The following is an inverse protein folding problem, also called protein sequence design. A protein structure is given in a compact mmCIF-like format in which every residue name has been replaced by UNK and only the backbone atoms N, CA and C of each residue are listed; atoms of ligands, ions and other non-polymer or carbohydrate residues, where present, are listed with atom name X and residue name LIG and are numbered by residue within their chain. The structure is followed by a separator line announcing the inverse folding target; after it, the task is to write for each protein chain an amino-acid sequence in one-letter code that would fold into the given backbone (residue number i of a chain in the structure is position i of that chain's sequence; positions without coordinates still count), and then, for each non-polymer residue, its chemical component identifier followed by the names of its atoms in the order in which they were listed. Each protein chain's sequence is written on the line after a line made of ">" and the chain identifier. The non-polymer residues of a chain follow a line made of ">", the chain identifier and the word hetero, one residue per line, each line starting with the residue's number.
data_IF_960919112682
#
_entry.id   IF_960919112682
#
_cell.length_a   1.000
_cell.length_b   1.000
_cell.length_c   1.000
_cell.angle_alpha   90.00
_cell.angle_beta   90.00
_cell.angle_gamma   90.00
#
_symmetry.space_group_name_H-M   'P 1'
#
loop_
_entity.id
_entity.type
_entity.pdbx_description
1 polymer ?
#
# COMPACT_ATOMS: atom_id res chain seq x y z
N UNK A 1 -12.94 14.25 -18.28
CA UNK A 1 -13.29 12.67 -17.83
C UNK A 1 -12.81 12.28 -16.52
N UNK A 2 -12.83 11.90 -15.64
CA UNK A 2 -12.14 11.66 -14.34
C UNK A 2 -11.81 9.88 -14.69
N UNK A 3 -10.52 10.08 -14.78
CA UNK A 3 -9.87 8.59 -14.07
C UNK A 3 -9.91 8.14 -13.08
N UNK A 4 -10.49 6.48 -13.82
CA UNK A 4 -10.80 5.33 -12.62
C UNK A 4 -9.47 5.28 -11.83
N UNK A 5 -8.18 5.71 -11.86
CA UNK A 5 -7.01 5.15 -11.53
C UNK A 5 -6.33 4.66 -12.29
N UNK A 6 -5.15 3.72 -12.20
CA UNK A 6 -4.66 2.93 -13.15
C UNK A 6 -4.94 1.71 -13.32
N UNK A 7 -4.46 1.20 -14.38
CA UNK A 7 -5.41 -0.37 -15.07
C UNK A 7 -4.65 -1.17 -15.10
N UNK A 8 -5.23 -2.42 -14.73
CA UNK A 8 -4.55 -3.54 -14.44
C UNK A 8 -3.36 -3.91 -15.52
N UNK A 9 -2.30 -4.54 -15.57
CA UNK A 9 -1.02 -5.28 -16.06
C UNK A 9 -0.82 -6.51 -16.35
N UNK A 10 0.14 -7.04 -16.53
CA UNK A 10 1.00 -8.03 -16.15
C UNK A 10 1.74 -8.11 -14.83
N UNK A 11 1.73 -6.43 -14.41
CA UNK A 11 2.73 -6.77 -12.71
C UNK A 11 1.52 -6.73 -11.66
N UNK A 12 0.70 -5.70 -12.21
CA UNK A 12 -0.14 -5.05 -10.74
C UNK A 12 -1.11 -5.39 -11.24
N UNK A 13 -2.35 -5.46 -9.84
CA UNK A 13 -3.35 -5.62 -10.12
C UNK A 13 -3.91 -4.01 -9.06
N UNK A 14 -4.59 -3.42 -9.52
CA UNK A 14 -5.14 -2.53 -8.49
C UNK A 14 -6.81 -2.70 -7.87
N UNK A 15 -6.79 -2.60 -6.72
CA UNK A 15 -8.00 -2.76 -5.82
C UNK A 15 -9.01 -1.21 -5.99
N UNK A 16 -10.23 -1.33 -6.03
CA UNK A 16 -10.66 -0.33 -6.11
C UNK A 16 -10.32 0.63 -4.38
N UNK A 17 -10.42 -0.42 -3.72
CA UNK A 17 -9.95 0.72 -2.34
C UNK A 17 -8.36 1.19 -2.43
N UNK A 18 -7.68 0.51 -3.06
CA UNK A 18 -6.23 1.27 -3.68
C UNK A 18 -6.40 2.73 -4.60
N UNK A 19 -7.33 2.62 -5.42
CA UNK A 19 -7.69 3.39 -6.56
C UNK A 19 -8.32 4.70 -5.85
N UNK A 20 -8.67 4.41 -4.82
CA UNK A 20 -9.43 5.68 -3.86
C UNK A 20 -8.50 6.34 -3.04
N UNK A 21 -7.72 5.50 -2.16
CA UNK A 21 -6.78 6.04 -1.41
C UNK A 21 -5.66 6.83 -2.36
N UNK A 22 -5.39 6.30 -3.35
CA UNK A 22 -4.76 7.08 -4.71
C UNK A 22 -5.24 8.53 -4.75
N UNK A 23 -6.48 8.97 -4.73
CA UNK A 23 -6.97 9.91 -5.13
C UNK A 23 -6.95 10.73 -3.93
N UNK A 24 -7.51 10.00 -2.56
CA UNK A 24 -7.73 10.59 -0.90
C UNK A 24 -5.62 11.09 -0.75
N UNK A 25 -4.99 10.46 -1.29
CA UNK A 25 -3.84 10.78 -0.53
C UNK A 25 -2.65 11.70 -1.37
N UNK A 26 -3.22 11.81 -2.98
CA UNK A 26 -2.88 12.38 -3.98
C UNK A 26 -1.77 11.86 -4.28
N UNK A 27 -1.78 10.43 -3.80
CA UNK A 27 -0.86 9.54 -4.42
C UNK A 27 -0.80 9.24 -6.19
N UNK A 28 -0.36 9.18 -6.79
CA UNK A 28 0.40 8.50 -7.87
C UNK A 28 0.53 6.97 -8.02
N UNK A 29 0.56 6.76 -9.50
CA UNK A 29 0.71 5.42 -9.55
C UNK A 29 2.19 5.02 -9.88
N UNK A 30 2.93 5.72 -10.42
CA UNK A 30 4.58 5.67 -10.31
C UNK A 30 5.25 6.04 -9.30
N UNK A 31 4.49 6.90 -8.35
CA UNK A 31 5.46 7.08 -7.08
C UNK A 31 5.13 5.53 -5.85
N UNK A 32 3.55 4.74 -6.27
CA UNK A 32 3.62 3.18 -6.17
C UNK A 32 4.22 2.61 -6.17
N UNK A 33 4.83 2.34 -7.38
CA UNK A 33 5.79 1.77 -8.36
C UNK A 33 7.39 1.57 -7.39
N UNK A 34 7.57 3.14 -7.85
CA UNK A 34 8.79 3.27 -6.76
C UNK A 34 9.41 2.93 -5.87
N UNK A 35 8.35 2.98 -4.57
CA UNK A 35 8.00 2.49 -3.32
C UNK A 35 8.32 0.79 -3.71
N UNK A 36 7.51 0.18 -4.29
CA UNK A 36 8.06 -0.99 -4.35
C UNK A 36 9.37 -1.64 -4.60
N UNK A 37 10.26 -0.75 -5.63
CA UNK A 37 11.07 -0.98 -6.37
C UNK A 37 12.18 -1.00 -5.65
N UNK A 38 12.03 0.46 -5.04
CA UNK A 38 13.05 0.83 -3.64
C UNK A 38 12.47 1.57 -2.51
N UNK A 39 12.14 0.41 -1.86
CA UNK A 39 11.83 0.55 -0.42
C UNK A 39 12.91 1.14 0.38
N UNK A 40 12.44 1.89 1.37
CA UNK A 40 13.33 2.20 2.62
C UNK A 40 12.68 1.15 3.69
N UNK A 41 11.97 0.70 4.06
CA UNK A 41 11.34 -0.56 4.72
C UNK A 41 10.49 -1.76 4.20
N UNK A 42 10.77 -2.71 4.58
CA UNK A 42 9.55 -3.46 4.09
C UNK A 42 9.32 -4.78 5.61
N UNK A 43 8.10 -4.86 5.35
CA UNK A 43 7.56 -5.28 6.29
C UNK A 43 6.49 -6.83 6.45
N UNK A 44 6.44 -7.97 6.31
CA UNK A 44 5.90 -8.83 6.05
C UNK A 44 5.37 -9.55 6.65
N UNK A 45 3.70 -10.61 6.49
CA UNK A 45 3.47 -11.14 7.46
C UNK A 45 2.10 -10.04 8.02
N UNK A 46 2.11 -9.33 8.29
CA UNK A 46 0.75 -8.48 8.48
C UNK A 46 -0.65 -8.95 8.11
N UNK A 47 -0.63 -9.38 7.18
CA UNK A 47 -1.55 -10.61 6.72
C UNK A 47 -1.04 -11.32 5.75
N UNK A 48 -2.01 -13.00 5.55
CA UNK A 48 -1.21 -13.66 4.91
C UNK A 48 -0.62 -13.52 3.28
N UNK A 49 -0.02 -13.67 3.04
CA UNK A 49 0.78 -13.12 1.29
C UNK A 49 0.54 -11.52 1.23
N UNK A 50 0.85 -10.55 2.56
CA UNK A 50 0.84 -9.63 2.28
C UNK A 50 2.12 -8.84 2.45
N UNK A 51 2.50 -7.89 1.89
CA UNK A 51 3.38 -6.83 2.02
C UNK A 51 3.56 -5.53 2.24
N UNK A 52 4.09 -4.74 3.06
CA UNK A 52 4.17 -3.29 3.40
C UNK A 52 5.66 -2.85 2.82
N UNK A 53 5.64 -1.98 2.02
CA UNK A 53 7.18 -1.73 1.54
C UNK A 53 6.86 0.22 1.95
N UNK A 54 7.79 1.02 2.08
CA UNK A 54 7.59 2.38 2.47
C UNK A 54 8.21 3.05 1.94
N UNK A 55 8.79 3.89 1.63
CA UNK A 55 9.44 5.33 0.82
C UNK A 55 9.24 6.41 2.38
N UNK A 56 10.40 7.23 2.75
CA UNK A 56 10.41 7.95 3.53
C UNK A 56 10.33 9.06 2.47
N UNK A 57 9.47 10.05 2.67
CA UNK A 57 9.23 11.31 1.97
C UNK A 57 8.93 12.36 2.47
N UNK A 58 9.85 12.81 3.45
CA UNK A 58 10.39 13.93 4.93
C UNK A 58 11.02 14.83 3.97
N UNK A 59 10.85 15.91 4.30
CA UNK A 59 11.27 17.23 3.80
C UNK A 59 12.02 17.65 5.55
N UNK A 60 12.31 18.82 4.90
CA UNK A 60 13.60 19.23 6.00
C UNK A 60 12.30 19.72 6.82
N UNK A 61 11.30 20.05 6.82
CA UNK A 61 10.10 20.45 7.84
C UNK A 61 9.22 20.07 8.32
N UNK A 62 8.67 18.61 7.19
CA UNK A 62 7.61 17.54 7.68
C UNK A 62 8.27 16.45 7.38
N UNK A 63 8.13 15.10 8.42
CA UNK A 63 8.13 13.72 8.32
C UNK A 63 7.15 13.22 7.95
N UNK A 64 7.75 12.51 6.63
CA UNK A 64 6.07 11.48 6.27
C UNK A 64 7.00 10.28 5.68
N UNK A 65 6.24 9.32 6.14
CA UNK A 65 6.35 7.81 4.97
C UNK A 65 5.10 7.62 3.65
N UNK A 66 5.72 7.44 2.92
CA UNK A 66 4.34 6.97 2.08
C UNK A 66 4.79 5.07 1.84
N UNK A 67 3.03 4.18 2.36
CA UNK A 67 3.56 3.26 2.46
C UNK A 67 2.66 2.24 1.32
N UNK A 68 2.70 1.57 1.20
CA UNK A 68 1.71 0.45 0.48
C UNK A 68 1.93 -0.83 0.99
N UNK A 69 0.96 -1.19 0.35
CA UNK A 69 0.64 -3.23 1.01
C UNK A 69 0.06 -3.37 -0.16
N UNK A 70 0.67 -4.49 -0.86
CA UNK A 70 -0.07 -5.60 -1.98
C UNK A 70 0.07 -6.92 -1.53
N UNK A 71 -0.85 -8.10 -1.77
CA UNK A 71 -0.73 -9.30 -1.97
C UNK A 71 -0.09 -10.02 -3.09
N UNK A 72 0.72 -10.74 -2.29
CA UNK A 72 1.44 -11.91 -3.57
C UNK A 72 0.59 -12.25 -4.18
N UNK A 73 -0.14 -12.45 -6.09
CA UNK A 73 -0.87 -12.84 -6.70
C UNK A 73 -0.35 -13.37 -8.21
N UNK A 74 0.27 -14.71 -7.80
CA UNK A 74 1.01 -15.39 -8.62
C UNK A 74 2.23 -14.66 -9.13
N UNK A 75 2.12 -14.23 -9.87
CA UNK A 75 3.71 -13.23 -10.60
C UNK A 75 3.28 -11.79 -10.20
N UNK A 76 1.94 -11.64 -10.10
CA UNK A 76 1.54 -10.23 -9.66
C UNK A 76 1.32 -9.79 -8.75
N UNK A 77 1.34 -8.25 -8.25
CA UNK A 77 1.15 -7.76 -6.70
C UNK A 77 -0.24 -7.36 -7.24
N UNK A 78 -0.99 -7.60 -6.16
CA UNK A 78 -2.32 -6.95 -6.14
C UNK A 78 -2.26 -5.79 -4.72
N UNK A 79 -2.38 -4.75 -5.54
CA UNK A 79 -2.08 -3.35 -4.58
C UNK A 79 -3.70 -2.96 -3.77
N UNK A 80 -3.41 -3.48 -2.31
CA UNK A 80 -4.66 -3.41 -1.80
C UNK A 80 -5.02 -1.78 -0.94
N UNK A 81 -3.60 -1.20 -0.58
CA UNK A 81 -4.05 0.32 0.11
C UNK A 81 -2.45 0.39 -0.12
N UNK A 82 -2.49 1.98 0.12
CA UNK A 82 -1.46 3.39 -0.20
C UNK A 82 -1.87 3.89 1.61
N UNK A 83 -1.15 4.34 2.20
CA UNK A 83 -1.37 5.45 3.10
C UNK A 83 0.09 6.48 3.39
N UNK A 84 -0.53 7.70 3.86
CA UNK A 84 0.72 8.23 4.03
C UNK A 84 0.70 8.34 5.60
N UNK A 85 1.73 7.99 6.37
CA UNK A 85 2.08 8.15 7.65
C UNK A 85 2.47 9.24 8.49
N UNK A 86 2.13 10.63 8.77
CA UNK A 86 2.69 11.64 9.62
C UNK A 86 3.80 11.46 10.17
N UNK A 87 5.19 11.10 9.90
CA UNK A 87 6.16 11.01 10.80
C UNK A 87 6.98 9.93 10.63
N UNK A 88 7.54 9.04 11.37
CA UNK A 88 8.52 8.07 11.53
C UNK A 88 8.15 7.28 11.97
N UNK A 89 7.49 6.03 11.82
CA UNK A 89 6.97 4.60 11.67
C UNK A 89 8.42 4.19 13.10
N UNK A 90 8.33 3.61 14.58
CA UNK A 90 9.59 2.63 14.83
C UNK A 90 10.09 1.87 14.59
N UNK A 91 11.30 1.82 14.51
CA UNK A 91 11.87 0.94 13.74
C UNK A 91 11.57 -0.47 15.06
N UNK A 92 11.82 -1.37 14.11
CA UNK A 92 11.53 -3.05 15.30
C UNK A 92 10.12 -3.33 16.07
N UNK A 93 8.88 -2.52 15.38
CA UNK A 93 7.73 -2.55 15.75
C UNK A 93 7.13 -2.76 15.08
N UNK A 94 6.08 -2.69 15.66
CA UNK A 94 4.33 -3.44 14.58
C UNK A 94 4.46 -1.61 13.74
N UNK A 95 4.07 -1.50 12.67
CA UNK A 95 3.87 -0.47 11.55
C UNK A 95 2.26 -0.02 12.09
N UNK A 96 2.07 1.39 11.91
CA UNK A 96 0.77 1.32 11.80
C UNK A 96 0.31 1.43 10.29
N UNK A 97 -0.85 0.51 10.72
CA UNK A 97 -2.05 0.56 9.10
C UNK A 97 -3.47 0.91 9.82
N UNK A 98 -3.81 1.90 8.96
CA UNK A 98 -5.02 1.98 9.11
C UNK A 98 -6.20 1.12 9.26
N UNK A 99 -7.06 1.81 10.02
CA UNK A 99 -8.38 0.79 10.30
C UNK A 99 -9.10 0.71 8.99
N UNK A 100 -9.11 1.44 7.60
CA UNK A 100 -9.85 0.86 6.67
C UNK A 100 -9.10 0.33 5.59
N UNK A 101 -7.89 -0.12 5.98
CA UNK A 101 -6.84 -0.98 5.20
C UNK A 101 -7.34 -2.33 6.03
N UNK A 102 -6.87 -2.48 7.75
CA UNK A 102 -7.32 -3.28 8.35
C UNK A 102 -9.07 -4.05 7.65
N UNK A 103 -9.65 -3.22 7.43
CA UNK A 103 -11.08 -3.57 6.73
C UNK A 103 -10.95 -4.48 5.54
N UNK A 104 -10.16 -4.19 4.70
CA UNK A 104 -9.59 -4.24 3.30
C UNK A 104 -9.12 -5.57 3.68
N UNK A 105 -8.21 -6.46 4.61
CA UNK A 105 -7.58 -7.58 5.27
C UNK A 105 -8.70 -8.46 5.67
N UNK A 106 -9.58 -7.77 5.56
CA UNK A 106 -10.87 -8.90 6.65
C UNK A 106 -11.30 -9.72 5.57
N UNK A 107 -11.57 -8.85 4.63
CA UNK A 107 -12.15 -8.67 3.05
C UNK A 107 -11.82 -10.07 2.34
N UNK A 108 -10.38 -9.89 2.25
CA UNK A 108 -9.39 -11.21 1.76
C UNK A 108 -9.33 -12.40 2.26
N UNK A 109 -9.35 -12.39 3.81
CA UNK A 109 -9.24 -13.52 4.40
C UNK A 109 -10.98 -14.42 4.33
N UNK A 110 -12.30 -13.71 4.33
CA UNK A 110 -13.41 -13.90 4.11
C UNK A 110 -13.80 -14.57 3.20
N UNK A 111 -12.82 -14.13 1.57
CA UNK A 111 -13.29 -14.31 0.82
C UNK A 111 -12.67 -15.59 0.27
N UNK A 112 -11.30 -15.93 0.92
CA UNK A 112 -10.50 -17.36 1.09
C UNK A 112 -11.38 -18.26 1.83
N UNK A 113 -11.94 -18.25 2.62
CA UNK A 113 -12.62 -19.09 3.13
C UNK A 113 -13.91 -20.22 2.32
N UNK A 114 -14.42 -18.91 1.34
CA UNK A 114 -15.45 -19.55 0.88
C UNK A 114 -15.26 -21.00 -0.33
#
# INVERSE_FOLDING_TARGET
>A
MLSNGPKDDYKYIWTMHSKNKLRQYGIGPNLVKRVLRHPDRTEEGIAQNTVAKMKDRSTKKTKKEVWVMYQRSGIKKKIISTWIYPGETPKGKEIFVPDDVWEELKKLKEKKEA
#
